data_IF_782348168984
#
_entry.id   IF_782348168984
#
_cell.length_a   1.000
_cell.length_b   1.000
_cell.length_c   1.000
_cell.angle_alpha   90.00
_cell.angle_beta   90.00
_cell.angle_gamma   90.00
#
_symmetry.space_group_name_H-M   'P 1'
#
loop_
_entity.id
_entity.type
_entity.pdbx_description
1 polymer ?
#
# COMPACT_ATOMS: atom_id res chain seq x y z
N UNK A 1 -36.38 26.02 41.23
CA UNK A 1 -34.75 25.27 41.48
C UNK A 1 -34.86 24.18 41.34
N UNK A 2 -35.84 23.46 40.71
CA UNK A 2 -36.00 22.13 40.57
C UNK A 2 -35.44 21.58 39.38
N UNK A 3 -35.41 22.85 38.10
CA UNK A 3 -34.52 21.77 36.57
C UNK A 3 -33.21 22.48 36.58
N UNK A 4 -32.70 23.25 37.65
CA UNK A 4 -31.08 23.51 36.82
C UNK A 4 -30.23 21.99 37.42
N UNK A 5 -30.46 21.42 38.26
CA UNK A 5 -29.87 20.08 38.76
C UNK A 5 -30.03 18.62 37.60
N UNK A 6 -30.96 18.92 36.71
CA UNK A 6 -30.77 17.44 36.02
C UNK A 6 -29.74 17.71 34.83
N UNK A 7 -29.03 19.24 34.43
CA UNK A 7 -28.16 19.40 33.48
C UNK A 7 -26.75 18.61 33.98
N UNK A 8 -26.46 19.15 35.37
CA UNK A 8 -25.60 19.14 35.74
C UNK A 8 -24.71 17.18 36.18
N UNK A 9 -26.22 16.90 36.23
CA UNK A 9 -25.63 15.56 36.16
C UNK A 9 -25.25 14.83 35.02
N UNK A 10 -25.87 15.17 33.76
CA UNK A 10 -25.22 14.54 32.33
C UNK A 10 -23.76 15.16 31.87
N UNK A 11 -23.35 16.51 32.26
CA UNK A 11 -21.88 16.60 31.72
C UNK A 11 -20.93 15.87 32.66
N UNK A 12 -20.85 15.42 33.66
CA UNK A 12 -19.88 14.48 34.58
C UNK A 12 -19.53 13.13 34.21
N UNK A 13 -20.52 12.66 33.22
CA UNK A 13 -20.55 11.24 33.26
C UNK A 13 -19.78 11.13 31.61
N UNK A 14 -19.33 12.28 30.90
CA UNK A 14 -18.70 11.81 29.78
C UNK A 14 -17.00 11.65 29.92
N UNK A 15 -16.76 11.84 30.94
CA UNK A 15 -15.24 12.01 30.94
C UNK A 15 -14.89 10.54 31.33
N UNK A 16 -15.22 9.62 31.30
CA UNK A 16 -14.50 8.56 31.12
C UNK A 16 -14.75 7.13 30.26
N UNK A 17 -15.01 7.25 28.80
CA UNK A 17 -15.41 6.76 27.89
C UNK A 17 -13.66 6.23 27.63
N UNK A 18 -12.62 5.61 28.24
CA UNK A 18 -11.64 4.82 27.84
C UNK A 18 -12.19 3.73 26.99
N UNK A 19 -11.95 3.96 25.46
CA UNK A 19 -11.68 3.04 24.85
C UNK A 19 -11.03 1.63 24.94
N UNK A 20 -11.36 1.23 26.08
CA UNK A 20 -10.13 0.08 26.22
C UNK A 20 -10.30 -0.85 25.30
N UNK A 21 -9.29 -1.62 24.77
CA UNK A 21 -9.27 -2.87 24.16
C UNK A 21 -9.98 -4.20 25.18
N UNK A 22 -10.85 -4.44 24.66
CA UNK A 22 -11.83 -5.16 25.81
C UNK A 22 -10.59 -7.13 24.73
N UNK A 23 -10.67 -7.63 25.64
CA UNK A 23 -9.99 -9.07 25.18
C UNK A 23 -11.33 -9.72 25.48
N UNK A 24 -11.58 -10.15 23.51
CA UNK A 24 -12.28 -11.16 23.40
C UNK A 24 -12.23 -12.57 24.33
N UNK A 25 -13.20 -13.27 24.64
CA UNK A 25 -12.73 -14.94 24.98
C UNK A 25 -12.80 -15.71 23.91
N UNK A 26 -12.08 -17.13 24.08
CA UNK A 26 -12.54 -18.18 22.99
C UNK A 26 -13.83 -18.13 22.31
N UNK A 27 -14.68 -17.98 23.23
CA UNK A 27 -15.79 -18.12 23.17
C UNK A 27 -16.73 -16.91 22.08
N UNK A 28 -16.35 -15.85 22.43
CA UNK A 28 -16.69 -14.59 21.62
C UNK A 28 -15.93 -14.73 19.99
N UNK A 29 -14.93 -15.18 20.39
CA UNK A 29 -13.90 -15.58 18.62
C UNK A 29 -14.59 -16.20 17.94
N UNK A 30 -14.23 -17.50 18.65
CA UNK A 30 -15.53 -19.00 17.85
C UNK A 30 -16.79 -18.19 16.93
N UNK A 31 -17.86 -17.11 17.75
CA UNK A 31 -18.92 -16.83 17.62
C UNK A 31 -19.31 -15.81 15.96
N UNK A 32 -17.50 -15.45 15.83
CA UNK A 32 -17.25 -14.11 14.52
C UNK A 32 -16.91 -15.06 13.85
N UNK A 33 -17.78 -15.67 13.00
CA UNK A 33 -17.16 -16.04 11.62
C UNK A 33 -17.46 -14.77 10.22
N UNK A 34 -16.39 -14.62 9.66
CA UNK A 34 -16.05 -13.99 8.84
C UNK A 34 -15.55 -12.56 8.67
N UNK A 35 -15.96 -11.76 10.55
CA UNK A 35 -15.56 -10.33 10.49
C UNK A 35 -14.10 -9.80 10.12
N UNK A 36 -13.01 -11.32 10.44
CA UNK A 36 -11.52 -11.05 10.22
C UNK A 36 -11.36 -10.64 11.58
N UNK A 37 -9.47 -10.22 11.47
CA UNK A 37 -8.87 -9.56 12.16
C UNK A 37 -8.58 -8.38 12.05
N UNK A 38 -8.90 -7.44 12.83
CA UNK A 38 -8.75 -5.99 12.45
C UNK A 38 -7.46 -5.59 13.40
N UNK A 39 -6.59 -5.06 13.20
CA UNK A 39 -5.18 -4.92 14.01
C UNK A 39 -5.23 -3.12 13.46
N UNK A 40 -4.39 -2.20 14.72
CA UNK A 40 -3.97 -1.18 14.62
C UNK A 40 -2.98 -1.41 15.71
N UNK A 41 -2.12 -0.49 15.26
CA UNK A 41 -0.64 -0.35 16.12
C UNK A 41 -0.18 1.28 16.03
N UNK A 42 -1.12 1.90 17.95
CA UNK A 42 -1.01 3.29 18.13
C UNK A 42 0.74 3.34 18.57
N UNK A 43 1.08 4.44 18.31
CA UNK A 43 2.25 5.46 18.86
C UNK A 43 3.65 4.28 18.51
N UNK A 44 3.43 3.81 17.38
CA UNK A 44 4.31 2.70 16.61
C UNK A 44 5.87 3.18 16.39
N UNK A 45 6.56 2.80 16.74
CA UNK A 45 7.97 3.32 16.52
C UNK A 45 8.57 2.53 16.08
N UNK A 46 9.64 2.16 15.05
CA UNK A 46 10.06 0.88 14.65
C UNK A 46 11.52 1.79 14.33
N UNK A 47 12.92 0.94 14.76
CA UNK A 47 13.95 1.67 14.69
C UNK A 47 15.53 0.62 14.52
N UNK A 48 16.00 0.33 14.05
CA UNK A 48 17.12 -0.63 13.91
C UNK A 48 18.49 0.09 14.34
N UNK A 49 18.49 1.71 15.15
CA UNK A 49 19.69 1.93 15.45
C UNK A 49 20.61 1.43 16.47
N UNK A 50 19.96 -0.14 16.87
CA UNK A 50 20.65 -0.35 17.85
C UNK A 50 21.36 -2.49 16.81
N UNK A 51 21.06 -2.46 15.52
CA UNK A 51 21.16 -3.47 15.20
C UNK A 51 21.99 -3.50 14.09
N UNK A 52 23.03 -4.22 14.09
CA UNK A 52 23.90 -4.14 12.42
C UNK A 52 23.85 -5.21 11.64
N UNK A 53 23.63 -5.17 10.26
CA UNK A 53 23.32 -6.20 9.39
C UNK A 53 23.89 -5.34 8.63
N UNK A 54 25.07 -6.69 8.18
CA UNK A 54 25.70 -6.88 6.85
C UNK A 54 26.32 -7.55 5.62
N UNK A 55 25.72 -7.50 4.68
CA UNK A 55 25.74 -8.08 3.48
C UNK A 55 27.28 -8.06 3.13
N UNK A 56 27.31 -9.46 2.97
CA UNK A 56 28.83 -9.56 2.34
C UNK A 56 28.75 -10.89 1.11
N UNK A 57 29.65 -10.71 0.11
CA UNK A 57 29.80 -11.66 -0.82
C UNK A 57 29.40 -10.45 -2.25
N UNK A 58 29.33 -9.60 -2.25
CA UNK A 58 29.13 -8.41 -3.71
C UNK A 58 30.75 -8.42 -3.80
N UNK A 59 31.28 -8.28 -4.83
CA UNK A 59 32.43 -7.66 -5.30
C UNK A 59 32.64 -6.94 -6.88
N UNK A 60 33.62 -5.98 -6.11
CA UNK A 60 33.55 -4.78 -7.91
C UNK A 60 34.22 -5.21 -8.96
N UNK A 61 34.29 -4.63 -10.08
CA UNK A 61 34.68 -4.84 -11.17
C UNK A 61 35.88 -5.42 -11.40
N UNK A 62 36.73 -5.25 -10.05
CA UNK A 62 38.14 -6.15 -10.20
C UNK A 62 38.13 -7.48 -9.15
N UNK A 63 36.84 -7.45 -8.82
CA UNK A 63 36.49 -8.97 -8.29
C UNK A 63 37.37 -8.45 -6.25
N UNK A 64 37.45 -7.05 -6.47
CA UNK A 64 37.44 -7.36 -4.79
C UNK A 64 36.24 -6.72 -3.70
N UNK A 65 35.84 -7.68 -2.71
CA UNK A 65 34.67 -7.48 -1.95
C UNK A 65 34.30 -6.13 -1.16
N UNK A 66 32.79 -5.75 -2.06
CA UNK A 66 32.64 -4.51 -1.20
C UNK A 66 31.82 -4.81 -0.17
N UNK A 67 31.70 -4.31 1.02
CA UNK A 67 31.19 -4.26 2.12
C UNK A 67 30.01 -3.86 2.38
N UNK A 68 28.78 -4.29 2.56
CA UNK A 68 27.37 -3.19 2.15
C UNK A 68 26.81 -3.27 3.78
N UNK A 69 26.61 -2.18 4.23
CA UNK A 69 25.95 -2.28 5.89
C UNK A 69 25.00 -1.71 5.82
N UNK A 70 24.23 -1.91 6.07
CA UNK A 70 22.38 -1.22 6.31
C UNK A 70 22.62 -1.06 8.16
N UNK A 71 22.92 0.26 7.93
CA UNK A 71 23.06 1.12 9.29
C UNK A 71 21.92 1.51 9.76
N UNK A 72 20.72 2.05 9.50
CA UNK A 72 19.60 2.29 9.87
C UNK A 72 18.36 1.81 8.62
N UNK A 73 17.56 1.42 9.56
CA UNK A 73 16.04 1.31 9.15
C UNK A 73 14.89 2.03 10.16
N UNK A 74 13.71 2.54 9.78
CA UNK A 74 13.08 3.25 10.61
C UNK A 74 11.84 3.14 9.73
N UNK A 75 10.54 2.99 10.53
CA UNK A 75 8.88 3.51 10.42
C UNK A 75 8.82 5.11 11.77
N UNK A 76 8.29 5.75 11.60
CA UNK A 76 7.95 6.34 12.14
C UNK A 76 6.90 7.52 12.20
N UNK A 77 6.93 8.80 12.85
CA UNK A 77 5.56 9.44 12.27
C UNK A 77 6.82 10.71 12.02
N UNK A 78 5.09 11.60 10.76
CA UNK A 78 6.04 12.90 10.54
C UNK A 78 6.76 13.28 11.15
N UNK A 79 8.16 14.05 10.88
CA UNK A 79 8.77 14.60 11.30
C UNK A 79 9.90 14.39 12.18
N UNK A 80 9.99 12.90 11.93
CA UNK A 80 11.18 12.30 12.31
C UNK A 80 12.61 12.79 11.94
N UNK A 81 12.36 13.27 11.07
CA UNK A 81 14.06 14.43 10.68
C UNK A 81 14.98 12.78 10.20
N UNK A 82 14.67 12.06 9.29
CA UNK A 82 15.34 11.06 8.99
C UNK A 82 15.41 9.80 9.70
N UNK A 83 14.90 9.82 10.64
CA UNK A 83 15.33 8.41 12.14
C UNK A 83 15.34 9.18 13.17
N UNK A 84 15.88 10.71 13.03
CA UNK A 84 17.08 11.11 14.22
C UNK A 84 15.85 10.84 15.43
N UNK A 85 14.92 11.59 15.62
CA UNK A 85 13.97 11.85 16.54
C UNK A 85 12.51 10.72 16.45
N UNK A 86 12.62 9.80 17.36
CA UNK A 86 11.45 8.94 17.20
C UNK A 86 9.95 9.60 17.86
N UNK A 87 9.71 9.90 16.79
CA UNK A 87 8.34 10.54 16.48
C UNK A 87 7.39 8.83 16.28
N UNK A 88 6.41 8.80 17.19
CA UNK A 88 5.38 7.85 17.12
C UNK A 88 4.27 7.98 16.15
N UNK A 89 4.15 7.04 15.07
CA UNK A 89 2.86 7.08 13.97
C UNK A 89 1.97 6.08 14.25
N UNK A 90 0.83 5.81 13.79
CA UNK A 90 -0.66 5.04 13.94
C UNK A 90 -0.30 4.36 12.55
N UNK A 91 -0.16 3.00 13.01
CA UNK A 91 -0.17 2.06 11.94
C UNK A 91 -1.95 1.40 11.86
N UNK A 92 -2.67 1.77 11.21
CA UNK A 92 -4.36 1.85 11.23
C UNK A 92 -4.81 2.35 12.38
N UNK A 93 -5.76 2.51 12.88
CA UNK A 93 -6.80 3.29 14.08
C UNK A 93 -7.32 2.12 14.70
N UNK A 94 -8.28 2.78 15.61
CA UNK A 94 -9.90 2.00 16.35
C UNK A 94 -10.84 1.63 15.25
N UNK A 95 -10.85 3.18 14.55
CA UNK A 95 -11.89 3.80 13.83
C UNK A 95 -11.10 3.05 12.55
N UNK A 96 -10.68 3.18 12.03
CA UNK A 96 -9.64 2.80 10.45
C UNK A 96 -9.00 1.38 10.78
N UNK A 97 -9.17 0.27 11.22
CA UNK A 97 -8.13 -0.47 11.25
C UNK A 97 -7.55 -1.37 10.19
N UNK A 98 -6.57 -2.04 10.09
CA UNK A 98 -6.42 -2.62 8.83
C UNK A 98 -6.45 -4.44 9.36
N UNK A 99 -7.39 -4.85 8.34
CA UNK A 99 -7.91 -6.14 8.29
C UNK A 99 -7.72 -7.35 7.78
N UNK A 100 -7.28 -8.23 8.45
CA UNK A 100 -7.24 -9.67 7.69
C UNK A 100 -8.27 -10.52 7.87
N UNK A 101 -9.15 -10.85 7.21
CA UNK A 101 -10.60 -11.65 7.02
C UNK A 101 -10.28 -12.67 5.83
N UNK A 102 -11.25 -13.79 5.79
CA UNK A 102 -11.17 -15.04 4.82
C UNK A 102 -12.94 -14.54 4.55
N UNK A 103 -13.21 -14.35 3.58
CA UNK A 103 -14.71 -14.02 3.28
C UNK A 103 -14.56 -15.15 2.27
N UNK A 104 -16.16 -15.15 1.64
CA UNK A 104 -16.44 -15.94 0.27
C UNK A 104 -16.29 -14.94 -0.98
N UNK A 105 -15.79 -15.30 -1.60
CA UNK A 105 -15.95 -14.90 -3.40
C UNK A 105 -16.87 -13.95 -3.70
N UNK A 106 -18.35 -14.41 -3.13
CA UNK A 106 -19.10 -13.23 -3.66
C UNK A 106 -19.45 -12.29 -2.86
N UNK A 107 -18.86 -12.36 -1.47
CA UNK A 107 -19.49 -11.42 -0.03
C UNK A 107 -19.20 -10.48 -0.10
N UNK A 108 -18.89 -9.74 -1.18
CA UNK A 108 -19.13 -8.08 -1.36
C UNK A 108 -19.51 -7.30 -2.10
N UNK A 109 -20.81 -8.15 -2.56
CA UNK A 109 -21.85 -7.85 -3.00
C UNK A 109 -22.98 -7.92 -2.18
N UNK A 110 -23.34 -6.47 -1.57
CA UNK A 110 -24.72 -6.30 -0.85
C UNK A 110 -25.02 -5.33 -1.60
N UNK A 111 -24.77 -4.17 -2.46
CA UNK A 111 -24.91 -3.30 -3.44
C UNK A 111 -25.20 -1.80 -2.91
N UNK A 112 -24.63 -1.89 -1.49
CA UNK A 112 -24.07 -0.34 -0.87
C UNK A 112 -22.87 0.35 -1.72
N UNK A 113 -23.09 1.36 -2.68
CA UNK A 113 -21.57 1.81 -3.07
C UNK A 113 -20.88 2.88 -2.19
N UNK A 114 -21.67 3.07 -0.78
CA UNK A 114 -20.87 3.92 0.33
C UNK A 114 -19.93 2.95 0.93
N UNK A 115 -20.06 1.53 1.17
CA UNK A 115 -19.15 0.41 2.20
C UNK A 115 -17.45 0.77 1.43
N UNK A 116 -16.29 1.25 1.44
CA UNK A 116 -15.37 1.30 1.18
C UNK A 116 -14.61 -0.85 1.17
N UNK A 117 -15.68 -1.53 0.87
CA UNK A 117 -15.14 -2.62 0.36
C UNK A 117 -15.88 -2.77 -1.21
N UNK A 118 -15.15 -1.93 -2.32
CA UNK A 118 -15.44 -1.99 -3.51
C UNK A 118 -16.01 -2.93 -3.73
N UNK A 119 -17.66 -3.07 -4.46
CA UNK A 119 -18.19 -3.90 -4.86
C UNK A 119 -17.80 -4.45 -6.54
N UNK A 120 -16.62 -4.38 -6.58
CA UNK A 120 -15.92 -4.39 -8.02
C UNK A 120 -14.97 -5.63 -8.07
N UNK A 121 -15.15 -6.18 -6.75
CA UNK A 121 -14.53 -7.71 -6.94
C UNK A 121 -15.93 -8.19 -8.00
N UNK A 122 -15.38 -8.62 -8.95
CA UNK A 122 -16.34 -9.43 -10.09
C UNK A 122 -16.20 -11.10 -9.18
N UNK A 123 -17.34 -10.97 -8.87
CA UNK A 123 -17.12 -12.25 -8.27
C UNK A 123 -16.78 -13.71 -8.48
N UNK A 124 -15.50 -13.90 -7.78
CA UNK A 124 -14.54 -15.25 -7.94
C UNK A 124 -15.68 -15.88 -7.76
N UNK A 125 -17.03 -16.29 -7.60
CA UNK A 125 -17.74 -17.40 -7.21
C UNK A 125 -17.84 -17.35 -5.43
N UNK A 126 -19.22 -17.73 -5.46
CA UNK A 126 -19.58 -18.09 -3.61
C UNK A 126 -19.28 -19.19 -3.03
N UNK A 127 -18.50 -20.36 -4.26
CA UNK A 127 -17.82 -21.24 -4.08
C UNK A 127 -16.82 -21.53 -3.64
N UNK A 128 -15.72 -20.45 -3.17
CA UNK A 128 -14.84 -19.90 -3.22
C UNK A 128 -14.21 -19.20 -2.05
N UNK A 129 -13.15 -19.47 -0.86
CA UNK A 129 -13.01 -18.51 0.35
C UNK A 129 -11.81 -17.80 -0.43
N UNK A 130 -11.81 -16.66 -0.36
CA UNK A 130 -10.62 -15.41 -0.46
C UNK A 130 -10.18 -15.36 0.68
N UNK A 131 -8.92 -14.74 0.64
CA UNK A 131 -8.32 -14.32 1.94
C UNK A 131 -7.72 -13.15 1.37
N UNK A 132 -8.01 -11.93 2.45
CA UNK A 132 -7.84 -10.33 2.18
C UNK A 132 -7.19 -10.08 3.39
N UNK A 133 -6.30 -8.86 2.75
CA UNK A 133 -5.83 -8.26 3.80
C UNK A 133 -5.92 -6.57 3.46
N UNK A 134 -6.61 -6.32 4.16
CA UNK A 134 -7.28 -4.68 3.54
C UNK A 134 -6.57 -3.29 4.54
N UNK A 135 -6.08 -2.25 4.12
CA UNK A 135 -6.28 -0.96 5.04
C UNK A 135 -7.58 -0.64 4.86
N UNK A 136 -7.99 0.46 5.74
CA UNK A 136 -9.18 0.60 5.75
C UNK A 136 -9.41 1.95 5.04
N UNK A 137 -10.33 2.94 4.93
CA UNK A 137 -10.81 3.91 3.71
C UNK A 137 -11.67 4.76 4.44
N UNK A 138 -10.95 6.04 4.63
CA UNK A 138 -11.54 7.54 4.90
C UNK A 138 -12.71 8.33 4.51
N UNK A 139 -13.75 8.07 4.54
CA UNK A 139 -14.53 9.12 4.11
C UNK A 139 -14.79 10.23 4.16
N UNK A 140 -13.78 11.28 4.90
CA UNK A 140 -13.64 12.36 4.86
C UNK A 140 -12.23 12.77 3.14
N UNK A 141 -13.04 13.16 2.30
CA UNK A 141 -11.62 13.85 1.25
C UNK A 141 -10.39 13.86 1.63
N UNK A 142 -10.49 14.88 2.66
CA UNK A 142 -9.37 15.33 3.69
C UNK A 142 -8.11 14.49 4.24
N UNK A 143 -8.94 13.63 4.20
CA UNK A 143 -8.14 11.91 5.04
C UNK A 143 -7.98 11.15 3.97
N UNK A 144 -9.12 10.95 3.31
CA UNK A 144 -9.30 9.90 1.78
C UNK A 144 -7.62 10.37 0.94
N UNK A 145 -6.49 8.96 1.04
CA UNK A 145 -5.50 9.26 -0.06
C UNK A 145 -6.10 9.36 -0.86
N UNK A 146 -6.87 8.67 -1.69
CA UNK A 146 -6.85 8.53 -3.22
C UNK A 146 -7.77 9.53 -3.43
N UNK A 147 -8.40 10.25 -2.61
CA UNK A 147 -9.78 11.16 -3.01
C UNK A 147 -8.70 12.63 -2.80
N UNK A 148 -8.18 12.62 -1.94
CA UNK A 148 -7.02 13.87 -2.13
C UNK A 148 -5.87 14.02 -2.97
N UNK A 149 -5.59 12.95 -3.39
CA UNK A 149 -4.65 13.03 -4.51
C UNK A 149 -5.51 13.63 -5.85
N UNK A 150 -6.74 12.82 -5.84
CA UNK A 150 -7.49 12.98 -7.19
C UNK A 150 -8.02 14.61 -7.25
N UNK A 151 -8.44 15.19 -6.11
CA UNK A 151 -8.76 16.31 -5.67
C UNK A 151 -7.56 17.71 -6.35
N UNK A 152 -7.08 17.28 -5.00
CA UNK A 152 -5.77 18.13 -4.60
C UNK A 152 -4.38 18.26 -5.57
N UNK A 153 -4.54 17.08 -6.00
CA UNK A 153 -2.96 16.78 -6.89
C UNK A 153 -3.47 17.25 -8.48
N UNK A 154 -4.14 15.97 -8.72
CA UNK A 154 -4.53 16.25 -9.85
C UNK A 154 -4.97 17.37 -10.64
N UNK A 155 -6.56 17.73 -9.88
CA UNK A 155 -7.17 18.65 -10.23
C UNK A 155 -7.30 19.92 -9.57
N UNK A 156 -6.52 20.49 -8.55
CA UNK A 156 -5.52 20.97 -7.96
C UNK A 156 -6.77 22.36 -7.82
N UNK A 157 -8.05 21.66 -6.69
CA UNK A 157 -9.16 22.09 -5.85
C UNK A 157 -9.15 23.61 -5.21
N UNK A 158 -9.88 24.32 -5.01
CA UNK A 158 -9.61 25.80 -4.38
C UNK A 158 -9.27 25.72 -2.98
N UNK A 159 -10.11 24.10 -2.33
CA UNK A 159 -9.57 24.17 -0.87
C UNK A 159 -8.68 23.52 -0.45
N UNK A 160 -7.50 23.17 -1.46
CA UNK A 160 -6.17 21.90 -0.49
C UNK A 160 -5.66 22.22 0.12
N UNK A 161 -5.27 23.68 0.33
CA UNK A 161 -4.25 24.26 1.61
C UNK A 161 -5.43 23.73 2.95
N UNK A 162 -6.81 23.56 3.40
CA UNK A 162 -7.46 23.48 4.30
C UNK A 162 -7.35 21.98 4.51
N UNK A 163 -7.57 21.17 3.56
CA UNK A 163 -7.57 19.79 3.44
C UNK A 163 -6.00 19.33 4.19
N UNK A 164 -5.28 19.73 3.34
CA UNK A 164 -3.27 19.48 3.76
C UNK A 164 -3.66 19.87 5.44
N UNK A 165 -4.08 21.10 5.36
CA UNK A 165 -4.04 21.42 7.19
C UNK A 165 -4.75 20.66 8.18
N UNK A 166 -5.77 19.72 8.03
CA UNK A 166 -6.49 18.78 8.79
C UNK A 166 -6.24 17.33 8.35
N UNK A 167 -5.14 16.84 7.21
CA UNK A 167 -5.19 15.11 7.21
C UNK A 167 -4.35 14.93 8.48
N UNK A 168 -4.43 13.73 8.74
CA UNK A 168 -3.20 13.17 9.59
C UNK A 168 -2.02 12.94 9.18
N UNK A 169 -1.41 12.78 10.30
CA UNK A 169 -0.22 12.83 9.98
C UNK A 169 0.36 11.27 9.17
N UNK A 170 1.28 11.56 8.15
CA UNK A 170 1.42 10.15 7.32
C UNK A 170 2.93 9.26 8.57
N UNK A 171 3.71 8.81 8.27
CA UNK A 171 4.56 7.63 8.21
C UNK A 171 5.66 8.03 7.87
N UNK A 172 7.17 8.50 8.30
CA UNK A 172 8.44 8.42 7.62
C UNK A 172 9.12 6.98 7.78
N UNK A 173 9.53 6.79 6.63
CA UNK A 173 10.22 5.37 6.32
C UNK A 173 11.55 5.29 6.00
N UNK A 174 12.69 5.60 6.39
CA UNK A 174 13.90 5.64 5.88
C UNK A 174 14.69 4.39 5.77
N UNK A 175 16.30 4.22 5.17
CA UNK A 175 17.09 3.21 4.92
C UNK A 175 17.87 3.71 4.91
N UNK A 176 19.36 3.61 5.19
CA UNK A 176 20.82 4.04 4.93
C UNK A 176 21.46 2.68 5.24
N UNK A 177 22.65 2.98 4.05
CA UNK A 177 23.25 1.54 3.48
C UNK A 177 24.92 2.53 3.21
N UNK A 178 25.76 1.61 3.94
CA UNK A 178 27.16 2.32 3.82
C UNK A 178 28.09 0.95 3.35
N UNK A 179 27.88 1.53 1.57
CA UNK A 179 29.06 0.71 0.79
C UNK A 179 30.25 0.52 0.81
N UNK A 180 30.99 0.12 1.92
CA UNK A 180 32.74 0.20 2.19
C UNK A 180 33.24 -0.68 0.62
N UNK A 181 34.39 0.06 -0.03
CA UNK A 181 35.25 -0.59 -0.97
C UNK A 181 37.02 -0.66 -0.41
N UNK A 182 37.23 -1.82 -0.92
CA UNK A 182 38.48 -2.43 -0.55
C UNK A 182 39.76 -1.45 -0.67
N UNK A 183 39.58 0.06 -1.47
CA UNK A 183 40.18 0.97 -1.74
C UNK A 183 40.24 1.96 -0.73
N UNK A 184 39.38 1.58 0.49
CA UNK A 184 39.51 2.71 1.59
C UNK A 184 38.06 3.65 1.19
N UNK A 185 37.67 3.52 0.04
CA UNK A 185 36.47 4.64 -0.12
C UNK A 185 35.52 4.13 0.44
N UNK A 186 34.41 5.00 0.72
CA UNK A 186 32.99 4.47 1.34
C UNK A 186 31.81 5.80 0.53
N UNK A 187 30.85 5.64 0.65
CA UNK A 187 30.11 5.77 -0.03
C UNK A 187 28.39 5.38 0.87
N UNK A 188 27.50 6.60 1.00
CA UNK A 188 26.24 6.33 2.00
C UNK A 188 25.27 6.57 0.58
N UNK A 189 24.33 5.73 0.87
CA UNK A 189 22.80 5.69 0.34
C UNK A 189 22.02 5.82 1.39
N UNK A 190 21.24 7.20 1.10
CA UNK A 190 20.29 7.54 2.26
C UNK A 190 18.75 7.75 1.05
N UNK A 191 17.88 6.73 1.75
CA UNK A 191 16.95 6.72 1.14
C UNK A 191 15.78 7.38 2.49
N UNK A 192 14.81 8.00 2.20
CA UNK A 192 13.91 8.65 2.79
C UNK A 192 12.29 9.02 2.04
N UNK A 193 11.64 8.11 2.86
CA UNK A 193 10.67 8.57 2.38
C UNK A 193 9.58 9.49 3.24
N UNK A 194 9.25 10.88 3.40
CA UNK A 194 8.16 11.71 4.20
C UNK A 194 6.34 11.93 4.28
N UNK A 195 5.60 11.57 4.71
CA UNK A 195 4.16 11.41 4.82
C UNK A 195 3.68 10.49 3.98
N UNK A 196 4.18 9.06 4.14
CA UNK A 196 3.59 8.14 3.80
C UNK A 196 2.24 7.43 4.50
N UNK A 197 1.12 7.72 3.29
CA UNK A 197 -0.19 7.08 3.41
C UNK A 197 -0.35 5.42 2.93
N UNK A 198 -0.90 5.15 3.46
CA UNK A 198 -1.55 3.32 2.54
C UNK A 198 -3.22 3.47 2.64
N UNK A 199 -3.74 3.96 3.08
CA UNK A 199 -5.26 3.96 3.02
C UNK A 199 -6.03 3.39 1.84
N UNK A 200 -6.94 2.75 1.96
CA UNK A 200 -7.46 2.11 0.35
C UNK A 200 -6.61 1.04 -0.25
N UNK A 201 -5.57 0.55 0.27
CA UNK A 201 -4.45 -0.48 -0.26
C UNK A 201 -4.83 -2.07 0.53
N UNK A 202 -5.40 -3.09 -0.95
CA UNK A 202 -5.82 -4.11 -0.32
C UNK A 202 -5.39 -4.97 -1.08
N UNK A 203 -5.14 -6.30 -0.57
CA UNK A 203 -4.75 -7.53 -1.39
C UNK A 203 -5.96 -9.00 -1.29
N UNK A 204 -6.15 -9.41 -2.13
CA UNK A 204 -6.72 -10.26 -1.93
C UNK A 204 -6.35 -11.47 -2.88
N UNK A 205 -6.40 -12.93 -2.33
CA UNK A 205 -5.99 -13.94 -2.57
C UNK A 205 -6.90 -15.12 -2.44
N UNK A 206 -6.84 -15.83 -3.91
CA UNK A 206 -7.60 -16.92 -3.88
C UNK A 206 -7.03 -18.68 -4.56
N UNK A 207 -7.64 -19.53 -4.57
CA UNK A 207 -7.21 -20.51 -5.21
C UNK A 207 -8.24 -20.65 -6.28
N UNK A 208 -7.88 -21.34 -7.52
CA UNK A 208 -8.43 -22.21 -8.46
C UNK A 208 -7.79 -23.35 -9.16
N UNK A 209 -8.43 -24.21 -9.84
CA UNK A 209 -7.43 -25.38 -10.44
C UNK A 209 -7.17 -24.49 -11.69
N UNK A 210 -5.79 -25.11 -12.26
CA UNK A 210 -5.51 -24.96 -13.61
C UNK A 210 -5.92 -25.88 -14.70
N UNK A 211 -5.74 -25.72 -15.84
CA UNK A 211 -6.24 -26.58 -16.95
C UNK A 211 -5.45 -28.11 -16.70
N UNK A 212 -4.89 -28.29 -15.61
CA UNK A 212 -4.23 -29.64 -15.47
C UNK A 212 -4.72 -29.73 -13.99
N UNK A 213 -5.85 -29.47 -13.59
CA UNK A 213 -6.88 -29.29 -12.61
C UNK A 213 -5.56 -29.60 -11.05
N UNK A 214 -4.64 -28.65 -11.15
CA UNK A 214 -3.72 -28.38 -10.15
C UNK A 214 -3.90 -27.06 -9.62
N UNK A 215 -4.23 -26.91 -8.25
CA UNK A 215 -4.16 -25.99 -7.31
C UNK A 215 -3.18 -24.57 -7.66
N UNK A 216 -4.00 -23.15 -8.08
CA UNK A 216 -3.56 -22.26 -8.75
C UNK A 216 -3.61 -21.30 -7.53
N UNK A 217 -2.43 -20.65 -7.24
CA UNK A 217 -3.15 -19.31 -6.30
C UNK A 217 -3.19 -18.14 -7.45
N UNK A 218 -4.37 -17.38 -7.01
CA UNK A 218 -4.49 -16.21 -8.12
C UNK A 218 -4.63 -14.92 -7.16
N UNK A 219 -4.60 -13.84 -7.23
CA UNK A 219 -4.69 -12.61 -6.41
C UNK A 219 -5.26 -11.80 -7.17
N UNK A 220 -5.54 -10.53 -6.61
CA UNK A 220 -5.65 -8.97 -6.94
C UNK A 220 -5.41 -8.04 -6.25
N UNK A 221 -4.31 -6.64 -6.58
CA UNK A 221 -3.40 -5.87 -5.68
C UNK A 221 -4.26 -4.86 -5.85
N UNK A 222 -4.92 -4.10 -5.20
CA UNK A 222 -5.28 -2.51 -4.94
C UNK A 222 -4.25 -1.89 -4.01
N UNK A 223 -3.41 -0.87 -4.27
CA UNK A 223 -2.26 -0.56 -4.08
C UNK A 223 -2.64 1.34 -3.69
N UNK A 224 -3.09 1.94 -2.75
CA UNK A 224 -3.04 3.48 -2.90
C UNK A 224 -1.58 3.90 -2.04
N UNK A 225 -0.29 4.41 -2.29
CA UNK A 225 0.66 4.50 -1.48
C UNK A 225 0.56 6.24 -2.10
N UNK A 226 1.08 7.44 -1.19
CA UNK A 226 1.12 8.45 -1.25
C UNK A 226 2.33 8.97 -0.26
N UNK A 227 3.53 9.01 -0.52
CA UNK A 227 4.56 10.28 -0.03
C UNK A 227 4.94 11.23 -0.38
N UNK A 228 4.02 11.82 0.09
CA UNK A 228 4.50 13.72 0.60
C UNK A 228 6.18 14.19 0.16
N UNK A 229 6.97 13.27 0.32
CA UNK A 229 8.17 13.96 -0.08
C UNK A 229 9.18 12.19 -0.69
N UNK A 230 9.90 12.22 -1.09
CA UNK A 230 10.78 10.95 -1.62
C UNK A 230 12.17 11.60 -1.65
N UNK A 231 12.65 10.88 -1.40
CA UNK A 231 14.27 11.62 -1.38
C UNK A 231 15.19 10.44 -1.30
N UNK A 232 16.62 10.66 -2.18
CA UNK A 232 17.56 9.40 -2.00
C UNK A 232 18.67 10.40 -2.33
N UNK A 233 19.84 10.64 -0.96
CA UNK A 233 21.11 11.17 -0.86
C UNK A 233 21.82 10.08 -0.99
N UNK A 234 23.23 10.52 -1.95
CA UNK A 234 24.68 9.71 -2.20
C UNK A 234 25.27 10.96 -2.06
N UNK A 235 26.05 10.37 -0.62
CA UNK A 235 27.00 11.03 -0.10
C UNK A 235 28.50 10.24 0.09
N UNK A 236 30.16 10.85 0.08
CA UNK A 236 30.54 10.14 0.60
C UNK A 236 30.53 10.64 2.74
N UNK A 237 31.92 9.89 3.20
CA UNK A 237 32.07 10.31 4.84
C UNK A 237 30.90 11.00 5.59
N UNK A 238 30.79 12.12 5.06
CA UNK A 238 30.56 13.10 5.98
C UNK A 238 29.00 13.41 5.54
N UNK A 239 28.04 13.38 4.60
CA UNK A 239 26.85 13.59 4.23
C UNK A 239 26.69 15.26 4.77
N UNK A 240 27.38 15.97 4.85
CA UNK A 240 27.23 17.29 4.85
C UNK A 240 26.59 18.14 4.09
N UNK A 241 25.73 17.56 3.59
CA UNK A 241 24.64 18.48 2.36
C UNK A 241 25.49 18.77 1.33
N UNK A 242 26.72 18.04 0.41
CA UNK A 242 27.37 18.48 -0.40
C UNK A 242 27.11 17.61 -1.63
N UNK A 243 26.12 15.81 -1.55
CA UNK A 243 25.64 14.92 -2.02
C UNK A 243 24.99 15.67 -3.47
N UNK A 244 24.82 14.40 -4.22
CA UNK A 244 23.92 14.40 -5.04
C UNK A 244 22.66 13.80 -4.31
N UNK A 245 21.39 15.25 -4.40
CA UNK A 245 19.99 15.17 -4.13
C UNK A 245 19.37 14.54 -4.70
N UNK A 246 18.55 13.31 -5.05
CA UNK A 246 17.44 13.41 -5.54
C UNK A 246 16.23 13.66 -4.98
N UNK A 247 15.26 14.81 -4.93
CA UNK A 247 14.17 14.89 -3.99
C UNK A 247 12.93 14.79 -5.17
N UNK A 248 11.80 14.51 -4.68
CA UNK A 248 11.19 14.21 -5.45
C UNK A 248 9.15 14.39 -4.36
N UNK A 249 9.20 15.59 -5.08
CA UNK A 249 7.91 16.42 -4.27
C UNK A 249 6.40 15.42 -4.71
N UNK A 250 5.83 14.77 -3.39
CA UNK A 250 4.94 14.04 -3.72
C UNK A 250 5.27 12.61 -4.89
N UNK A 251 4.73 11.55 -4.38
CA UNK A 251 5.24 10.19 -5.35
C UNK A 251 3.51 9.70 -4.65
N UNK A 252 2.79 9.69 -5.71
CA UNK A 252 1.48 8.28 -5.79
C UNK A 252 1.76 7.61 -6.22
N UNK A 253 1.02 6.50 -5.44
CA UNK A 253 0.91 5.14 -6.53
C UNK A 253 -0.26 4.53 -6.34
N UNK A 254 -1.17 4.95 -7.45
CA UNK A 254 -2.58 4.09 -6.80
C UNK A 254 -2.54 2.79 -7.90
N UNK A 255 -2.33 1.79 -7.60
CA UNK A 255 -1.92 0.33 -8.65
C UNK A 255 -2.93 -0.40 -8.35
N UNK A 256 -3.41 -0.32 -9.40
CA UNK A 256 -4.10 -2.31 -9.94
C UNK A 256 -4.34 -3.45 -10.43
N UNK A 257 -3.89 -4.18 -10.16
CA UNK A 257 -3.42 -5.29 -10.43
C UNK A 257 -4.36 -6.09 -10.75
N UNK A 258 -5.33 -6.73 -11.67
CA UNK A 258 -6.24 -7.24 -11.68
C UNK A 258 -7.89 -7.23 -11.45
N UNK A 259 -8.88 -8.01 -11.95
CA UNK A 259 -10.05 -8.31 -11.68
C UNK A 259 -10.79 -9.53 -11.58
N UNK A 260 -10.70 -9.80 -10.55
CA UNK A 260 -11.26 -11.08 -9.76
C UNK A 260 -11.03 -12.53 -11.12
N UNK A 261 -11.71 -12.96 -11.42
CA UNK A 261 -11.72 -14.35 -12.40
C UNK A 261 -11.48 -13.83 -13.81
N UNK A 262 -12.02 -12.68 -13.74
CA UNK A 262 -12.00 -12.10 -15.72
C UNK A 262 -10.57 -11.38 -15.62
N UNK A 263 -9.46 -11.04 -14.72
CA UNK A 263 -8.52 -10.63 -15.13
C UNK A 263 -7.78 -11.45 -13.77
N UNK A 264 -7.07 -12.38 -13.30
CA UNK A 264 -6.46 -12.18 -11.98
C UNK A 264 -5.09 -12.48 -12.35
N UNK A 265 -4.12 -11.91 -11.02
CA UNK A 265 -2.95 -12.15 -10.75
C UNK A 265 -2.48 -13.35 -10.26
N UNK A 266 -1.84 -13.92 -11.20
CA UNK A 266 -1.35 -15.58 -10.60
C UNK A 266 0.32 -15.84 -10.27
N UNK A 267 0.21 -16.10 -9.11
CA UNK A 267 1.50 -16.30 -8.46
C UNK A 267 2.20 -17.93 -8.68
N UNK A 268 3.33 -18.24 -8.92
CA UNK A 268 4.13 -18.95 -9.49
C UNK A 268 5.56 -19.37 -9.42
N UNK A 269 6.09 -20.34 -9.25
CA UNK A 269 7.36 -20.75 -9.86
C UNK A 269 7.78 -21.63 -10.51
N UNK A 270 8.75 -20.94 -10.91
CA UNK A 270 8.94 -22.13 -12.49
C UNK A 270 9.74 -23.41 -11.90
N UNK A 271 10.47 -24.79 -12.59
CA UNK A 271 11.05 -25.57 -12.51
C UNK A 271 12.15 -25.21 -11.61
N UNK A 272 12.87 -23.96 -12.30
CA UNK A 272 13.77 -23.77 -11.95
C UNK A 272 14.32 -23.09 -10.23
N UNK A 273 12.99 -23.13 -9.52
CA UNK A 273 13.04 -21.79 -8.34
C UNK A 273 12.38 -20.83 -8.82
N UNK A 274 12.45 -19.95 -9.39
CA UNK A 274 12.39 -18.96 -9.71
C UNK A 274 11.03 -18.09 -9.36
N UNK A 275 10.34 -17.26 -8.90
CA UNK A 275 8.90 -16.45 -8.60
C UNK A 275 8.51 -15.86 -9.73
N UNK A 276 7.34 -16.27 -9.91
CA UNK A 276 6.48 -15.70 -11.38
C UNK A 276 5.19 -14.72 -10.95
N UNK A 277 5.40 -13.85 -11.15
CA UNK A 277 4.29 -12.94 -10.79
C UNK A 277 3.50 -12.63 -12.35
N UNK A 278 2.09 -13.26 -12.37
CA UNK A 278 1.95 -12.62 -13.35
C UNK A 278 0.48 -12.38 -13.79
N UNK A 279 0.50 -10.90 -14.11
CA UNK A 279 -1.23 -10.47 -14.22
C UNK A 279 -1.63 -11.07 -16.00
N UNK A 280 -2.48 -11.43 -15.95
CA UNK A 280 -3.03 -12.46 -17.09
C UNK A 280 -4.20 -11.28 -18.08
N UNK A 281 -4.33 -11.93 -19.14
CA UNK A 281 -5.35 -11.35 -19.98
C UNK A 281 -6.50 -11.18 -19.30
N UNK A 282 -7.31 -10.50 -19.80
CA UNK A 282 -8.79 -10.46 -19.90
C UNK A 282 -9.23 -11.75 -19.88
N UNK A 283 -9.85 -12.68 -19.55
CA UNK A 283 -10.27 -13.97 -20.14
C UNK A 283 -11.83 -13.99 -20.37
N UNK A 284 -12.58 -13.95 -21.60
CA UNK A 284 -13.92 -13.82 -21.53
C UNK A 284 -14.44 -15.48 -21.10
N UNK A 285 -13.69 -16.36 -21.37
CA UNK A 285 -13.95 -17.72 -20.78
C UNK A 285 -14.03 -17.91 -19.36
N UNK A 286 -13.84 -17.05 -18.17
CA UNK A 286 -13.85 -17.12 -16.79
C UNK A 286 -16.01 -16.88 -16.88
N UNK A 287 -16.15 -15.88 -17.72
CA UNK A 287 -17.72 -15.54 -18.05
C UNK A 287 -18.35 -16.63 -18.79
N UNK A 288 -17.90 -17.56 -19.13
CA UNK A 288 -18.43 -18.84 -19.87
C UNK A 288 -18.91 -18.18 -21.53
N UNK A 289 -17.83 -17.13 -21.87
CA UNK A 289 -18.08 -16.41 -23.33
C UNK A 289 -17.48 -17.10 -24.26
N UNK A 290 -18.31 -17.72 -25.70
CA UNK A 290 -17.34 -18.32 -26.94
C UNK A 290 -17.10 -17.00 -27.20
N UNK A 291 -15.32 -17.45 -27.31
CA UNK A 291 -14.87 -16.93 -28.31
C UNK A 291 -15.78 -16.22 -30.15
N UNK A 292 -16.08 -17.00 -30.46
CA UNK A 292 -16.56 -17.20 -31.68
C UNK A 292 -17.67 -16.28 -32.19
N UNK A 293 -18.45 -16.02 -30.43
CA UNK A 293 -19.49 -14.80 -30.83
C UNK A 293 -19.00 -13.46 -30.50
N UNK A 294 -19.42 -12.72 -31.36
CA UNK A 294 -18.93 -11.46 -31.47
C UNK A 294 -19.64 -10.48 -30.74
N UNK A 295 -20.21 -10.74 -31.06
CA UNK A 295 -21.80 -9.56 -29.85
C UNK A 295 -21.37 -9.80 -28.13
N UNK A 296 -21.30 -11.31 -27.85
CA UNK A 296 -20.82 -11.74 -26.52
C UNK A 296 -19.51 -11.41 -25.92
N UNK A 297 -18.10 -11.16 -27.08
CA UNK A 297 -16.91 -10.63 -26.41
C UNK A 297 -17.09 -9.76 -26.73
N UNK A 298 -17.75 -8.91 -27.70
CA UNK A 298 -17.82 -7.39 -27.32
C UNK A 298 -18.72 -6.98 -26.37
N UNK A 299 -19.48 -7.75 -25.73
CA UNK A 299 -20.37 -7.51 -24.46
C UNK A 299 -19.32 -7.46 -23.34
N UNK A 300 -18.06 -8.42 -23.18
CA UNK A 300 -17.55 -8.79 -22.18
C UNK A 300 -16.35 -8.17 -21.82
N UNK A 301 -15.64 -7.33 -23.61
CA UNK A 301 -14.66 -6.21 -23.28
C UNK A 301 -15.32 -5.09 -22.81
N UNK A 302 -17.06 -4.68 -22.97
CA UNK A 302 -17.31 -3.05 -22.86
C UNK A 302 -18.06 -3.08 -21.19
N UNK A 303 -17.76 -4.09 -20.60
CA UNK A 303 -18.20 -4.65 -19.46
C UNK A 303 -17.02 -4.42 -18.00
N UNK A 304 -15.88 -5.29 -18.80
CA UNK A 304 -14.22 -5.24 -18.63
C UNK A 304 -13.71 -3.93 -18.42
N UNK A 305 -13.74 -2.82 -19.44
CA UNK A 305 -13.18 -1.69 -19.58
C UNK A 305 -14.14 -0.55 -18.48
N UNK A 306 -15.59 -0.97 -18.74
CA UNK A 306 -16.32 -0.29 -17.94
C UNK A 306 -15.89 -0.56 -16.48
N UNK A 307 -15.71 -1.58 -15.93
CA UNK A 307 -15.84 -1.73 -14.58
C UNK A 307 -13.97 -2.16 -13.38
N UNK A 308 -13.35 -2.63 -14.75
CA UNK A 308 -12.30 -2.88 -13.95
C UNK A 308 -11.53 -1.52 -13.33
N UNK A 309 -10.74 -1.68 -12.41
CA UNK A 309 -10.27 -0.79 -12.04
C UNK A 309 -9.07 -0.26 -12.57
N UNK A 310 -8.52 1.75 -12.44
CA UNK A 310 -7.48 1.89 -13.46
C UNK A 310 -6.81 1.92 -12.42
N UNK A 311 -5.27 2.63 -12.63
CA UNK A 311 -4.09 2.86 -11.77
C UNK A 311 -4.07 3.85 -12.80
N UNK A 312 -3.22 4.67 -11.58
CA UNK A 312 -2.53 6.09 -11.30
C UNK A 312 -1.22 6.28 -10.66
N UNK A 313 -0.28 7.00 -11.62
CA UNK A 313 0.65 7.42 -10.77
C UNK A 313 0.95 8.90 -10.99
N UNK A 314 1.42 9.39 -9.83
CA UNK A 314 1.85 10.56 -10.13
C UNK A 314 3.06 10.49 -9.18
N UNK A 315 4.55 11.38 -10.39
CA UNK A 315 5.72 11.98 -9.88
C UNK A 315 5.61 13.56 -9.95
N UNK A 316 5.53 14.19 -8.50
CA UNK A 316 6.00 15.62 -8.54
C UNK A 316 6.76 16.06 -8.88
N UNK A 317 7.25 17.67 -8.45
CA UNK A 317 8.58 17.85 -8.99
C UNK A 317 9.64 17.30 -8.47
N UNK A 318 10.52 16.48 -9.61
CA UNK A 318 11.81 16.07 -9.41
C UNK A 318 12.90 16.70 -9.34
N UNK A 319 13.38 16.94 -8.45
CA UNK A 319 14.41 17.30 -7.84
C UNK A 319 16.34 16.90 -8.26
N UNK A 320 17.24 17.38 -8.95
CA UNK A 320 18.55 16.90 -8.66
C UNK A 320 19.80 18.02 -8.36
N UNK A 321 20.42 18.09 -7.44
CA UNK A 321 20.74 19.37 -6.63
C UNK A 321 20.05 20.17 -7.06
N UNK A 322 20.30 21.25 -7.92
CA UNK A 322 20.09 22.45 -7.67
C UNK A 322 19.29 22.69 -9.39
N UNK A 323 18.85 21.70 -10.25
CA UNK A 323 18.54 21.19 -11.66
C UNK A 323 16.55 20.80 -11.19
N UNK A 324 15.80 21.21 -11.81
CA UNK A 324 14.83 20.32 -11.85
C UNK A 324 13.88 19.72 -12.85
N UNK A 325 13.70 18.62 -13.34
CA UNK A 325 13.27 17.75 -14.03
C UNK A 325 11.66 17.62 -14.29
N UNK A 326 10.86 18.35 -13.51
CA UNK A 326 9.42 18.82 -13.86
C UNK A 326 8.50 17.22 -13.01
N UNK A 327 7.56 16.78 -13.54
CA UNK A 327 6.43 16.40 -13.32
C UNK A 327 5.37 15.68 -14.31
N UNK A 328 6.18 14.14 -13.67
CA UNK A 328 4.97 13.11 -14.43
C UNK A 328 4.07 12.56 -13.59
N UNK A 329 2.76 12.75 -14.50
CA UNK A 329 1.18 12.17 -14.28
C UNK A 329 1.09 10.95 -15.08
N UNK A 330 0.65 10.11 -14.91
CA UNK A 330 -0.47 9.10 -15.36
C UNK A 330 -1.49 8.76 -14.75
N UNK A 331 -2.37 9.55 -15.11
CA UNK A 331 -3.91 8.80 -15.37
C UNK A 331 -4.76 7.92 -15.76
N UNK A 332 -5.29 6.70 -14.91
CA UNK A 332 -6.46 6.05 -15.60
C UNK A 332 -5.91 4.74 -16.55
N UNK A 333 -4.69 4.83 -16.38
CA UNK A 333 -4.00 3.13 -16.81
C UNK A 333 -4.79 2.35 -16.68
N UNK A 334 -4.08 1.21 -17.60
CA UNK A 334 -4.34 -0.70 -17.46
C UNK A 334 -3.55 -1.25 -17.70
N UNK A 335 -2.81 -2.40 -16.94
CA UNK A 335 -2.04 -3.12 -17.46
C UNK A 335 -3.23 -4.57 -18.33
N UNK A 336 -3.03 -4.55 -19.21
CA UNK A 336 -3.54 -6.19 -19.98
C UNK A 336 -3.29 -7.05 -19.68
N UNK A 337 -1.54 -6.82 -19.88
CA UNK A 337 -1.25 -8.22 -19.19
C UNK A 337 0.41 -7.79 -18.81
N UNK A 338 0.67 -8.53 -17.75
CA UNK A 338 2.42 -8.45 -17.32
C UNK A 338 2.69 -9.23 -16.53
N UNK A 339 3.86 -9.72 -16.51
CA UNK A 339 4.91 -11.03 -16.31
C UNK A 339 5.95 -10.31 -15.92
N UNK A 340 6.53 -10.68 -14.71
CA UNK A 340 7.74 -10.42 -13.74
C UNK A 340 7.75 -11.90 -13.71
N UNK A 341 9.47 -12.39 -13.87
CA UNK A 341 10.20 -13.19 -13.22
C UNK A 341 11.23 -12.97 -12.36
N UNK A 342 11.46 -13.58 -10.98
CA UNK A 342 13.22 -13.26 -10.35
C UNK A 342 14.27 -14.24 -11.36
N UNK A 343 15.29 -13.39 -10.94
CA UNK A 343 16.22 -13.98 -11.85
C UNK A 343 17.04 -13.99 -10.44
N UNK A 344 17.24 -15.56 -10.55
CA UNK A 344 18.78 -15.81 -9.62
C UNK A 344 19.76 -15.01 -10.23
N UNK A 345 20.48 -15.04 -9.28
CA UNK A 345 21.98 -13.76 -9.41
C UNK A 345 23.02 -14.80 -9.79
#
# INVERSE_FOLDING_TARGET
MKKLLTLSAAVVIAHSANAELQALDDAEMSSQSGAGLGFALQDFVFSTDDASLAVTGIEDGTGNEVGIKWDQFYIMGEGSQNGAVKKPVDIGSYLHPWVVRSVRGSSDWDGDPADFYTGDAPAIGDDVAALQILTDVYTSAAQNTRQYVMDCIFASAGDCGQRAAIRRSGADIGSRFTLDFADGTNHVWNIDMRGVYLDGSGFTLWSRPDDSGQSELLGQLNLSLLAEEFQIDTCGDACTGTGSLLQIDQVYLGLNLGFGDMQPLKFSATSDGNFVLELSKPDPSSRGVDPSDRDAMLAFFNEYYANAPKSDIYIGEITVGNRTAGETVINGFRAQYLKATSIDL
#
